data_IF_290682724352
#
_entry.id   IF_290682724352
#
_cell.length_a   1.000
_cell.length_b   1.000
_cell.length_c   1.000
_cell.angle_alpha   90.00
_cell.angle_beta   90.00
_cell.angle_gamma   90.00
#
_symmetry.space_group_name_H-M   'P 1'
#
loop_
_entity.id
_entity.type
_entity.pdbx_description
1 polymer ?
#
# COMPACT_ATOMS: atom_id res chain seq x y z
N UNK A 1 33.40 -37.19 -5.82
CA UNK A 1 32.03 -37.61 -5.52
C UNK A 1 31.81 -37.31 -4.64
N UNK A 2 31.78 -36.32 -3.36
CA UNK A 2 31.40 -35.20 -2.44
C UNK A 2 31.51 -33.84 -3.15
N UNK A 3 32.15 -33.16 -3.54
CA UNK A 3 32.40 -32.19 -4.57
C UNK A 3 31.52 -31.93 -4.95
N UNK A 4 30.89 -33.00 -6.14
CA UNK A 4 29.64 -32.80 -6.86
C UNK A 4 28.45 -32.41 -6.68
N UNK A 5 28.42 -32.89 -5.67
CA UNK A 5 26.83 -32.97 -4.86
C UNK A 5 26.77 -31.28 -4.04
N UNK A 6 27.79 -31.14 -3.38
CA UNK A 6 27.79 -29.16 -3.02
C UNK A 6 27.73 -28.84 -3.92
N UNK A 7 28.21 -28.79 -4.98
CA UNK A 7 28.70 -27.79 -6.27
C UNK A 7 26.41 -28.07 -6.65
N UNK A 8 26.17 -28.88 -7.14
CA UNK A 8 24.90 -28.85 -7.47
C UNK A 8 23.69 -28.27 -6.27
N UNK A 9 23.92 -28.99 -5.57
CA UNK A 9 23.41 -27.53 -4.09
C UNK A 9 22.94 -26.28 -3.94
N UNK A 10 24.33 -25.66 -4.41
CA UNK A 10 24.99 -24.56 -4.41
C UNK A 10 24.49 -23.83 -6.57
N UNK A 11 24.09 -25.02 -7.10
CA UNK A 11 23.19 -24.45 -8.36
C UNK A 11 22.07 -24.30 -7.79
N UNK A 12 21.59 -25.28 -7.35
CA UNK A 12 20.00 -25.51 -7.46
C UNK A 12 19.67 -24.36 -6.14
N UNK A 13 20.46 -23.68 -5.36
CA UNK A 13 20.01 -22.58 -4.97
C UNK A 13 20.32 -21.14 -5.31
N UNK A 14 21.06 -21.37 -6.47
CA UNK A 14 21.40 -20.31 -7.72
C UNK A 14 20.27 -20.27 -7.64
N UNK A 15 19.72 -21.28 -8.96
CA UNK A 15 18.66 -21.16 -9.88
C UNK A 15 17.19 -20.55 -9.19
N UNK A 16 16.94 -21.13 -8.09
CA UNK A 16 15.85 -20.34 -7.26
C UNK A 16 15.51 -19.17 -7.09
N UNK A 17 16.56 -18.16 -6.90
CA UNK A 17 16.97 -17.32 -6.48
C UNK A 17 16.93 -15.93 -7.96
N UNK A 18 16.69 -16.73 -9.08
CA UNK A 18 16.28 -16.03 -10.62
C UNK A 18 14.63 -15.49 -10.92
N UNK A 19 14.62 -14.29 -10.00
CA UNK A 19 13.64 -13.55 -9.95
C UNK A 19 13.34 -13.52 -11.72
N UNK A 20 12.11 -14.37 -12.09
CA UNK A 20 11.83 -13.81 -13.43
C UNK A 20 11.46 -12.49 -13.84
N UNK A 21 12.77 -11.65 -13.93
CA UNK A 21 12.31 -10.27 -14.25
C UNK A 21 11.79 -10.56 -15.70
N UNK A 22 10.12 -9.99 -15.53
CA UNK A 22 9.23 -10.03 -17.01
C UNK A 22 10.13 -8.71 -17.42
N UNK A 23 9.93 -8.07 -18.91
CA UNK A 23 10.12 -7.00 -19.92
C UNK A 23 9.09 -6.45 -19.05
N UNK A 24 8.58 -5.05 -19.31
CA UNK A 24 7.40 -4.61 -18.90
C UNK A 24 6.44 -4.55 -20.04
N UNK A 25 6.55 -4.54 -21.07
CA UNK A 25 5.66 -5.05 -22.27
C UNK A 25 5.01 -6.30 -22.41
N UNK A 26 6.10 -7.19 -22.00
CA UNK A 26 5.70 -8.73 -21.86
C UNK A 26 4.58 -8.75 -20.71
N UNK A 27 4.53 -8.20 -19.44
CA UNK A 27 3.77 -8.20 -18.39
C UNK A 27 2.58 -7.28 -18.52
N UNK A 28 2.73 -6.57 -20.17
CA UNK A 28 1.18 -5.62 -20.09
C UNK A 28 0.79 -6.99 -20.88
N UNK A 29 1.48 -7.41 -21.72
CA UNK A 29 0.47 -8.58 -23.04
C UNK A 29 0.03 -9.76 -21.55
N UNK A 30 0.64 -9.87 -20.75
CA UNK A 30 0.11 -11.19 -19.57
C UNK A 30 -1.27 -10.26 -19.32
N UNK A 31 -1.62 -8.84 -18.07
CA UNK A 31 -2.33 -8.15 -17.81
C UNK A 31 -3.73 -8.27 -19.04
N UNK A 32 -3.17 -7.99 -20.55
CA UNK A 32 -4.27 -7.51 -21.28
C UNK A 32 -4.84 -9.12 -21.41
N UNK A 33 -4.15 -10.15 -21.53
CA UNK A 33 -5.08 -11.40 -21.53
C UNK A 33 -6.07 -12.07 -20.13
N UNK A 34 -5.90 -11.14 -19.48
CA UNK A 34 -6.79 -11.04 -18.53
C UNK A 34 -7.50 -9.86 -17.99
N UNK A 35 -9.20 -10.07 -18.34
CA UNK A 35 -9.86 -9.27 -18.61
C UNK A 35 -10.07 -8.36 -17.08
N UNK A 36 -9.68 -9.05 -16.26
CA UNK A 36 -9.91 -8.09 -14.91
C UNK A 36 -9.01 -7.09 -14.83
N UNK A 37 -7.51 -7.74 -15.07
CA UNK A 37 -6.27 -6.79 -15.21
C UNK A 37 -6.56 -5.89 -16.38
N UNK A 38 -7.33 -6.38 -17.98
CA UNK A 38 -6.87 -5.53 -18.97
C UNK A 38 -8.23 -4.00 -17.90
N UNK A 39 -8.99 -4.53 -17.51
CA UNK A 39 -10.01 -3.56 -17.24
C UNK A 39 -9.51 -2.69 -15.65
N UNK A 40 -8.97 -3.03 -15.12
CA UNK A 40 -7.85 -2.30 -13.90
C UNK A 40 -6.64 -1.58 -14.37
N UNK A 41 -6.33 -1.98 -15.40
CA UNK A 41 -5.21 -1.14 -16.33
C UNK A 41 -5.98 -0.01 -16.99
N UNK A 42 -6.77 -0.23 -17.54
CA UNK A 42 -7.39 1.26 -18.04
C UNK A 42 -7.92 1.92 -17.14
N UNK A 43 -8.91 1.66 -16.23
CA UNK A 43 -8.98 2.85 -15.17
C UNK A 43 -7.72 3.14 -14.21
N UNK A 44 -6.89 2.32 -14.31
CA UNK A 44 -4.92 3.33 -13.59
C UNK A 44 -4.97 4.33 -14.55
N UNK A 45 -4.70 3.94 -16.25
CA UNK A 45 -4.28 5.11 -17.16
C UNK A 45 -5.29 6.22 -17.07
N UNK A 46 -6.11 5.98 -16.82
CA UNK A 46 -7.47 6.98 -16.79
C UNK A 46 -7.36 8.18 -15.70
N UNK A 47 -7.05 7.20 -14.09
CA UNK A 47 -7.39 7.71 -13.07
C UNK A 47 -6.18 8.42 -13.07
N UNK A 48 -4.72 8.36 -13.52
CA UNK A 48 -3.66 8.76 -13.00
C UNK A 48 -2.59 9.55 -14.46
N UNK A 49 -3.76 9.36 -15.54
CA UNK A 49 -3.40 10.46 -16.58
C UNK A 49 -2.66 11.60 -15.75
N UNK A 50 -3.70 12.34 -15.25
CA UNK A 50 -2.72 14.43 -14.88
C UNK A 50 -1.76 14.44 -14.35
N UNK A 51 -1.66 12.76 -13.27
CA UNK A 51 -0.07 13.09 -12.39
C UNK A 51 0.96 12.25 -13.15
N UNK A 52 1.38 11.51 -13.93
CA UNK A 52 1.85 11.04 -15.21
C UNK A 52 2.12 11.74 -15.97
N UNK A 53 1.32 13.11 -16.84
CA UNK A 53 1.82 13.96 -17.30
C UNK A 53 2.10 15.15 -16.33
N UNK A 54 2.35 14.87 -15.75
CA UNK A 54 2.99 16.19 -14.51
C UNK A 54 2.07 17.07 -14.35
N UNK A 55 0.42 17.13 -14.10
CA UNK A 55 -0.12 18.27 -13.82
C UNK A 55 -0.73 18.44 -12.75
N UNK A 56 -0.32 17.34 -12.07
CA UNK A 56 -0.64 17.18 -10.78
C UNK A 56 0.59 16.89 -9.75
N UNK A 57 0.64 17.43 -8.75
CA UNK A 57 2.10 17.52 -7.56
C UNK A 57 1.63 16.42 -6.74
N UNK A 58 0.48 16.23 -6.36
CA UNK A 58 0.17 14.67 -5.71
C UNK A 58 -1.11 14.12 -6.03
N UNK A 59 -0.35 12.75 -6.08
CA UNK A 59 -1.40 11.56 -5.97
C UNK A 59 -2.87 11.70 -5.26
N UNK A 60 -3.41 11.83 -6.55
CA UNK A 60 -5.36 11.73 -6.75
C UNK A 60 -5.75 10.44 -5.58
N UNK A 61 -6.76 10.87 -4.89
CA UNK A 61 -6.95 9.68 -4.52
C UNK A 61 -7.71 8.33 -5.59
N UNK A 62 -8.61 8.92 -5.95
CA UNK A 62 -9.20 8.03 -7.72
C UNK A 62 -7.98 6.90 -7.90
N UNK A 63 -6.64 7.69 -8.29
CA UNK A 63 -5.27 6.91 -8.84
C UNK A 63 -5.13 5.82 -7.97
N UNK A 64 -5.15 6.69 -6.45
CA UNK A 64 -4.57 5.23 -5.86
C UNK A 64 -5.45 3.81 -5.67
N UNK A 65 -6.58 4.53 -5.60
CA UNK A 65 -7.85 3.03 -5.56
C UNK A 65 -7.50 2.42 -7.24
N UNK A 66 -7.23 3.12 -7.82
CA UNK A 66 -7.28 2.28 -9.34
C UNK A 66 -6.12 1.27 -9.24
N UNK A 67 -4.53 2.06 -8.20
CA UNK A 67 -3.22 1.29 -8.59
C UNK A 67 -3.50 0.01 -7.55
N UNK A 68 -4.20 0.39 -6.61
CA UNK A 68 -4.59 -0.88 -5.47
C UNK A 68 -5.66 -1.88 -6.16
N UNK A 69 -6.47 -1.73 -7.23
CA UNK A 69 -7.32 -2.47 -7.84
C UNK A 69 -6.40 -3.01 -9.16
N UNK A 70 -5.43 -2.65 -9.83
CA UNK A 70 -4.80 -3.23 -10.45
C UNK A 70 -3.56 -4.05 -9.90
N UNK A 71 -3.13 -3.73 -8.78
CA UNK A 71 -2.06 -4.45 -7.80
C UNK A 71 -2.36 -5.96 -7.02
N UNK A 72 -4.34 -5.82 -7.21
CA UNK A 72 -4.91 -7.28 -6.75
C UNK A 72 -5.75 -8.34 -8.09
N UNK A 73 -5.12 -7.88 -9.12
CA UNK A 73 -5.10 -9.18 -10.21
C UNK A 73 -4.37 -9.45 -9.88
N UNK A 74 -4.56 -10.76 -11.08
CA UNK A 74 -3.21 -11.87 -11.03
C UNK A 74 -1.86 -11.28 -11.72
N UNK A 75 -2.09 -10.53 -13.18
CA UNK A 75 -0.79 -10.35 -13.48
C UNK A 75 -0.77 -8.92 -13.08
N UNK A 76 -1.43 -7.85 -12.65
CA UNK A 76 -1.26 -6.58 -12.20
C UNK A 76 -0.13 -6.04 -11.57
N UNK A 77 0.61 -7.14 -10.30
CA UNK A 77 2.01 -6.61 -10.11
C UNK A 77 3.00 -6.96 -10.70
N UNK A 78 2.75 -7.65 -11.82
CA UNK A 78 4.09 -7.83 -12.58
C UNK A 78 4.58 -6.19 -13.47
N UNK A 79 3.59 -5.24 -13.77
CA UNK A 79 3.63 -4.40 -14.19
C UNK A 79 4.76 -3.15 -12.95
N UNK A 80 4.07 -3.39 -11.67
CA UNK A 80 5.11 -2.38 -10.87
C UNK A 80 6.51 -3.54 -10.97
N UNK A 81 6.75 -4.88 -11.13
CA UNK A 81 8.11 -5.64 -10.73
C UNK A 81 9.00 -5.65 -11.79
N UNK A 82 8.55 -5.39 -13.32
CA UNK A 82 8.81 -5.75 -14.69
C UNK A 82 10.23 -4.77 -15.05
N UNK A 83 11.20 -5.16 -16.15
CA UNK A 83 12.43 -4.22 -16.47
C UNK A 83 11.68 -3.39 -17.38
N UNK A 84 11.99 -2.36 -17.19
CA UNK A 84 12.01 -1.53 -18.30
C UNK A 84 12.73 -1.23 -19.37
N UNK A 85 13.98 -2.06 -19.59
CA UNK A 85 15.05 -1.60 -20.00
C UNK A 85 15.63 -0.36 -20.69
N UNK A 86 16.10 -0.07 -21.52
CA UNK A 86 16.47 1.22 -22.35
C UNK A 86 15.57 2.05 -22.64
N UNK A 87 13.87 1.96 -22.41
CA UNK A 87 12.46 2.64 -22.72
C UNK A 87 12.53 4.01 -21.71
N UNK A 88 12.88 5.06 -22.01
CA UNK A 88 12.73 6.25 -21.18
C UNK A 88 11.43 6.54 -20.82
N UNK A 89 10.51 6.39 -21.68
CA UNK A 89 9.66 6.59 -21.12
C UNK A 89 8.45 5.35 -19.86
N UNK A 90 8.66 4.05 -20.50
CA UNK A 90 8.94 3.03 -19.17
C UNK A 90 9.38 3.50 -17.80
N UNK A 91 10.29 3.79 -17.90
CA UNK A 91 11.10 4.28 -16.60
C UNK A 91 10.86 5.59 -15.69
N UNK A 92 10.40 6.94 -16.52
CA UNK A 92 9.42 7.59 -16.17
C UNK A 92 8.14 7.46 -15.81
N UNK A 93 7.31 6.77 -16.53
CA UNK A 93 6.30 6.51 -15.94
C UNK A 93 6.26 5.29 -14.55
N UNK A 94 7.16 4.70 -14.08
CA UNK A 94 7.45 3.82 -13.12
C UNK A 94 7.85 4.97 -11.74
N UNK A 95 9.13 5.99 -12.22
CA UNK A 95 9.44 6.82 -11.12
C UNK A 95 8.42 7.78 -11.16
N UNK A 96 7.36 8.25 -11.84
CA UNK A 96 6.52 9.19 -11.75
C UNK A 96 5.30 8.71 -10.79
N UNK A 97 4.96 7.01 -10.81
CA UNK A 97 3.94 6.76 -10.07
C UNK A 97 4.45 5.64 -8.53
N UNK A 98 5.97 5.82 -8.11
CA UNK A 98 6.24 5.18 -7.04
C UNK A 98 5.61 6.03 -5.83
N UNK A 99 5.70 7.81 -6.09
CA UNK A 99 4.91 8.17 -4.57
C UNK A 99 3.24 7.90 -4.14
N UNK A 100 2.74 7.27 -5.43
CA UNK A 100 1.20 6.69 -5.56
C UNK A 100 1.33 5.35 -4.80
N UNK A 101 2.29 4.73 -4.68
CA UNK A 101 1.68 3.27 -4.45
C UNK A 101 1.98 3.16 -3.45
N UNK A 102 0.85 2.29 -2.50
CA UNK A 102 0.76 2.48 -0.85
C UNK A 102 1.92 1.42 -0.93
N UNK A 103 3.25 2.48 -0.14
CA UNK A 103 4.25 1.21 0.98
C UNK A 103 3.68 0.94 1.65
N UNK A 104 3.97 -0.38 1.71
CA UNK A 104 3.90 -1.50 2.58
C UNK A 104 5.17 -0.75 3.30
N UNK A 105 5.33 -0.52 5.15
CA UNK A 105 6.67 0.13 5.45
C UNK A 105 7.50 -1.21 4.90
N UNK A 106 8.76 -0.63 4.35
CA UNK A 106 10.02 -1.34 4.32
C UNK A 106 10.48 -1.53 5.71
N UNK A 107 10.58 -2.67 5.97
CA UNK A 107 11.78 -3.11 7.30
C UNK A 107 11.16 -5.27 7.16
N UNK A 108 10.36 -5.58 6.50
CA UNK A 108 10.70 -6.61 6.25
C UNK A 108 10.13 -7.38 4.91
N UNK A 109 10.12 -8.20 4.24
CA UNK A 109 9.33 -9.14 2.77
C UNK A 109 7.90 -9.55 3.27
N UNK A 110 7.29 -8.85 4.55
CA UNK A 110 6.02 -9.27 4.72
C UNK A 110 5.32 -8.05 5.52
N UNK A 111 5.50 -6.88 5.15
CA UNK A 111 4.89 -5.43 5.22
C UNK A 111 3.01 -5.73 5.16
N UNK A 112 2.54 -6.24 6.08
CA UNK A 112 1.23 -6.32 6.57
C UNK A 112 0.17 -4.70 5.95
N UNK A 113 -1.31 -5.03 5.46
CA UNK A 113 -1.41 -4.02 5.25
C UNK A 113 -2.04 -3.16 6.02
N UNK A 114 -2.82 -2.26 6.03
CA UNK A 114 -3.03 -1.17 7.07
C UNK A 114 -4.24 -1.79 7.98
N UNK A 115 -5.11 -2.44 6.97
CA UNK A 115 -6.38 -3.22 7.80
C UNK A 115 -5.46 -4.50 8.61
N UNK A 116 -4.85 -5.01 8.05
CA UNK A 116 -4.02 -6.43 8.68
C UNK A 116 -3.14 -6.20 10.10
N UNK A 117 -2.89 -4.90 10.15
CA UNK A 117 -2.06 -4.48 10.97
C UNK A 117 -2.96 -3.65 12.07
N UNK A 118 -4.18 -3.44 11.50
CA UNK A 118 -5.11 -3.26 12.72
C UNK A 118 -5.49 -4.68 13.27
N UNK A 119 -6.06 -5.41 12.34
CA UNK A 119 -6.56 -6.26 12.80
C UNK A 119 -6.12 -6.87 14.34
N UNK A 120 -4.38 -7.35 13.95
CA UNK A 120 -3.53 -7.60 14.85
C UNK A 120 -2.99 -7.12 15.96
N UNK A 121 -3.32 -6.23 15.90
CA UNK A 121 -3.12 -4.88 16.99
C UNK A 121 -4.48 -4.84 17.70
N UNK A 122 -5.83 -5.34 17.36
CA UNK A 122 -6.98 -5.76 18.17
C UNK A 122 -7.17 -6.59 18.70
N UNK A 123 -6.09 -7.91 18.60
CA UNK A 123 -5.96 -9.34 18.57
C UNK A 123 -4.93 -9.07 19.80
N UNK A 124 -3.74 -8.38 19.53
CA UNK A 124 -2.73 -7.92 20.65
C UNK A 124 -2.99 -6.87 21.78
N UNK A 125 -3.10 -7.70 23.17
CA UNK A 125 -3.63 -7.61 24.54
C UNK A 125 -3.02 -5.89 24.71
N UNK A 126 -1.84 -5.74 24.34
CA UNK A 126 -0.99 -4.49 24.85
C UNK A 126 -1.72 -2.97 23.46
N UNK A 127 -1.60 -3.50 22.16
CA UNK A 127 -1.77 -2.70 21.06
C UNK A 127 -3.69 -2.43 21.46
N UNK A 128 -3.96 -3.13 21.73
CA UNK A 128 -5.99 -3.05 21.70
C UNK A 128 -6.41 -1.55 22.33
N UNK A 129 -5.97 -1.69 23.40
CA UNK A 129 -6.77 -0.69 24.41
C UNK A 129 -6.00 0.63 24.24
N UNK A 130 -4.62 0.49 23.45
CA UNK A 130 -4.21 2.09 23.27
C UNK A 130 -4.98 2.46 21.79
N UNK A 131 -4.64 1.60 20.76
CA UNK A 131 -5.60 1.83 19.40
C UNK A 131 -6.97 2.04 19.66
N UNK A 132 -8.34 1.63 20.91
CA UNK A 132 -9.22 2.24 21.39
C UNK A 132 -9.46 3.26 21.42
N UNK A 133 -8.82 3.72 22.54
CA UNK A 133 -8.54 5.23 23.37
C UNK A 133 -7.97 6.14 21.85
N UNK A 134 -6.83 6.09 20.86
CA UNK A 134 -6.60 6.20 19.93
C UNK A 134 -7.43 6.93 18.58
N UNK A 135 -8.55 5.75 18.59
CA UNK A 135 -9.63 5.71 17.74
C UNK A 135 -10.79 6.64 18.54
N UNK A 136 -10.77 6.95 19.92
CA UNK A 136 -11.82 7.46 20.41
C UNK A 136 -11.22 8.83 20.49
N UNK A 137 -10.29 9.40 20.66
CA UNK A 137 -9.72 10.42 20.67
C UNK A 137 -9.56 11.52 19.54
N UNK A 138 -8.83 10.69 18.50
CA UNK A 138 -8.83 11.39 17.28
C UNK A 138 -9.42 10.49 15.89
N UNK A 139 -10.03 9.44 15.49
CA UNK A 139 -10.86 8.64 14.56
C UNK A 139 -11.77 9.77 14.08
N UNK A 140 -12.20 11.07 14.30
CA UNK A 140 -13.15 11.69 13.34
C UNK A 140 -12.24 12.39 12.45
N UNK A 141 -11.22 12.70 12.87
CA UNK A 141 -10.04 13.28 11.94
C UNK A 141 -9.47 12.49 10.91
N UNK A 142 -9.93 10.89 10.40
CA UNK A 142 -9.98 9.99 9.60
C UNK A 142 -11.08 9.68 8.54
N UNK A 143 -12.19 10.18 9.22
CA UNK A 143 -13.53 9.67 8.56
C UNK A 143 -14.26 10.44 8.02
N UNK A 144 -13.44 11.49 7.23
CA UNK A 144 -14.17 12.17 6.34
C UNK A 144 -15.07 13.06 6.72
N UNK A 145 -15.81 13.60 7.84
CA UNK A 145 -16.40 14.31 7.96
C UNK A 145 -15.95 16.21 7.99
N UNK A 146 -15.81 16.47 6.51
CA UNK A 146 -15.66 17.88 5.94
C UNK A 146 -17.36 18.05 5.64
N UNK A 147 -17.60 18.75 6.40
CA UNK A 147 -18.96 19.08 6.21
C UNK A 147 -19.97 19.30 7.34
N UNK A 148 -20.00 20.66 8.04
CA UNK A 148 -20.72 21.37 8.36
C UNK A 148 -22.33 20.78 9.48
N UNK A 149 -22.82 21.82 9.99
CA UNK A 149 -23.68 21.48 11.27
C UNK A 149 -24.55 20.81 11.57
N UNK A 150 -24.23 19.66 12.80
CA UNK A 150 -25.07 18.64 13.54
C UNK A 150 -25.01 19.17 14.81
N UNK A 151 -26.09 19.19 15.76
CA UNK A 151 -26.31 19.48 16.88
C UNK A 151 -26.78 17.80 17.35
N UNK A 152 -26.14 17.21 18.22
CA UNK A 152 -27.24 16.26 19.35
C UNK A 152 -26.47 14.82 19.19
N UNK A 153 -26.16 14.76 20.56
CA UNK A 153 -25.96 13.22 21.23
C UNK A 153 -25.26 12.63 22.08
N UNK A 154 -25.16 13.21 22.78
CA UNK A 154 -24.24 12.54 24.31
C UNK A 154 -24.73 11.53 24.69
N UNK A 155 -23.66 10.17 24.93
CA UNK A 155 -24.00 9.34 26.18
C UNK A 155 -22.81 9.69 26.88
N UNK A 156 -22.67 9.77 27.99
CA UNK A 156 -21.78 9.99 28.85
C UNK A 156 -21.85 8.81 30.00
N UNK A 157 -19.95 8.64 30.84
CA UNK A 157 -20.04 7.74 31.67
C UNK A 157 -18.68 7.46 31.67
N UNK A 158 -18.00 7.79 32.76
CA UNK A 158 -16.47 7.16 32.95
C UNK A 158 -15.35 7.78 33.49
N UNK A 159 -15.12 7.99 35.03
CA UNK A 159 -14.04 8.97 35.40
C UNK A 159 -12.86 8.42 35.30
N UNK A 160 -11.90 9.77 35.67
CA UNK A 160 -10.45 9.41 35.12
C UNK A 160 -10.42 10.57 35.27
N UNK A 161 -9.09 11.26 36.23
CA UNK A 161 -8.95 12.47 36.29
C UNK A 161 -7.25 12.49 35.84
N UNK A 162 -7.40 13.22 34.60
CA UNK A 162 -6.11 14.04 34.25
C UNK A 162 -6.11 15.32 34.08
N UNK A 163 -5.11 15.98 34.25
CA UNK A 163 -4.77 17.25 34.44
C UNK A 163 -4.67 17.96 32.94
N UNK A 164 -5.36 19.17 32.58
CA UNK A 164 -5.72 19.65 32.27
C UNK A 164 -3.83 20.50 31.13
N UNK A 165 -3.56 19.95 30.25
CA UNK A 165 -2.06 19.52 29.73
C UNK A 165 -2.29 19.26 28.46
N UNK A 166 -2.90 17.62 28.51
CA UNK A 166 -2.08 17.02 26.98
C UNK A 166 -3.44 17.16 26.25
N UNK A 167 -3.67 17.85 25.11
CA UNK A 167 -4.22 18.10 23.90
C UNK A 167 -3.48 16.78 23.47
N UNK A 168 -4.43 15.62 22.58
CA UNK A 168 -3.97 14.84 22.55
C UNK A 168 -3.71 14.94 21.07
N UNK A 169 -2.05 14.86 20.54
CA UNK A 169 -1.02 14.78 19.59
C UNK A 169 -1.18 13.95 18.66
N UNK A 170 -2.65 13.70 17.70
CA UNK A 170 -3.09 12.95 16.39
C UNK A 170 -1.90 12.72 15.55
N UNK A 171 -1.47 11.58 15.42
CA UNK A 171 -0.13 11.24 14.43
C UNK A 171 -0.83 10.32 13.69
N UNK A 172 -0.43 10.41 12.27
CA UNK A 172 -1.07 9.12 11.53
C UNK A 172 -0.52 7.90 11.31
N UNK A 173 0.56 7.66 12.86
CA UNK A 173 1.17 6.89 12.94
C UNK A 173 0.51 5.90 14.06
N UNK A 174 0.38 4.51 14.67
CA UNK A 174 0.43 4.00 15.35
C UNK A 174 1.25 4.20 16.41
N UNK A 175 1.13 4.35 17.59
CA UNK A 175 2.60 4.27 18.73
C UNK A 175 2.57 3.16 18.71
N UNK A 176 4.31 2.75 18.61
CA UNK A 176 4.75 1.02 18.33
C UNK A 176 5.34 1.26 20.30
#
# INVERSE_FOLDING_TARGET
MRTLCGALALFGWLLVTLDAQYICWQALLRCQQEKDCELAYNQYLTACDGYLKGNSRQCPSHCISALVRLNQTRNGPNLESCDCGQDAQCRMAKRAIEPCLPRRYPGDASGIGCTEARQRCEEESGCHPMLTAYLSNCGQLFNGRIGEGGLGGGVGGGGGGGREGDLPRCSRSCPG
#
